data_IF_750277175202
#
_entry.id   IF_750277175202
#
_cell.length_a   1.000
_cell.length_b   1.000
_cell.length_c   1.000
_cell.angle_alpha   90.00
_cell.angle_beta   90.00
_cell.angle_gamma   90.00
#
_symmetry.space_group_name_H-M   'P 1'
#
loop_
_entity.id
_entity.type
_entity.pdbx_description
1 polymer ?
#
# COMPACT_ATOMS: atom_id res chain seq x y z
N UNK A 1 7.17 -29.01 -20.47
CA UNK A 1 7.16 -28.61 -19.57
C UNK A 1 8.80 -27.96 -19.11
N UNK A 2 9.75 -28.10 -19.91
CA UNK A 2 11.04 -27.37 -19.33
C UNK A 2 10.90 -26.16 -19.14
N UNK A 3 10.34 -25.13 -20.23
CA UNK A 3 10.19 -23.73 -20.33
C UNK A 3 9.30 -23.22 -19.18
N UNK A 4 8.49 -24.13 -18.97
CA UNK A 4 7.31 -23.71 -17.73
C UNK A 4 8.15 -23.21 -16.48
N UNK A 5 8.99 -24.93 -16.39
CA UNK A 5 10.14 -25.03 -14.85
C UNK A 5 10.78 -23.96 -14.61
N UNK A 6 11.22 -23.37 -16.18
CA UNK A 6 12.62 -22.30 -16.21
C UNK A 6 11.75 -21.00 -15.78
N UNK A 7 10.80 -20.99 -16.81
CA UNK A 7 9.61 -19.45 -16.06
C UNK A 7 9.82 -19.40 -14.37
N UNK A 8 9.16 -20.47 -14.09
CA UNK A 8 8.75 -20.49 -12.21
C UNK A 8 10.49 -20.01 -11.42
N UNK A 9 11.16 -20.93 -12.41
CA UNK A 9 12.89 -20.80 -11.34
C UNK A 9 12.93 -19.43 -11.19
N UNK A 10 13.36 -18.45 -12.34
CA UNK A 10 13.33 -16.94 -12.85
C UNK A 10 12.41 -16.54 -11.92
N UNK A 11 11.09 -16.59 -11.77
CA UNK A 11 9.97 -16.10 -11.14
C UNK A 11 10.83 -16.25 -9.94
N UNK A 12 10.92 -17.39 -8.68
CA UNK A 12 11.36 -17.27 -7.55
C UNK A 12 12.40 -17.02 -7.33
N UNK A 13 13.55 -16.48 -8.27
CA UNK A 13 15.23 -16.04 -8.68
C UNK A 13 14.68 -14.45 -8.02
N UNK A 14 14.02 -13.70 -9.06
CA UNK A 14 13.33 -12.26 -9.27
C UNK A 14 12.65 -11.74 -7.48
N UNK A 15 12.12 -12.62 -7.06
CA UNK A 15 11.38 -12.64 -5.83
C UNK A 15 12.18 -12.54 -5.12
N UNK A 16 12.85 -13.23 -5.03
CA UNK A 16 14.32 -13.29 -3.40
C UNK A 16 14.68 -12.51 -3.63
N UNK A 17 15.64 -11.75 -4.86
CA UNK A 17 16.25 -10.39 -4.85
C UNK A 17 15.13 -8.87 -4.73
N UNK A 18 14.16 -9.38 -4.94
CA UNK A 18 13.21 -7.92 -4.74
C UNK A 18 13.10 -7.96 -3.19
N UNK A 19 13.12 -9.08 -2.80
CA UNK A 19 12.50 -9.06 -0.69
C UNK A 19 14.16 -8.37 -0.34
N UNK A 20 15.33 -9.28 -0.95
CA UNK A 20 16.69 -8.88 -0.51
C UNK A 20 16.55 -6.89 -0.67
N UNK A 21 15.95 -6.62 -1.63
CA UNK A 21 16.32 -4.90 -1.95
C UNK A 21 15.67 -4.59 -1.09
N UNK A 22 14.09 -4.86 -0.54
CA UNK A 22 13.54 -4.01 0.05
C UNK A 22 14.05 -4.06 1.92
N UNK A 23 14.55 -5.58 2.16
CA UNK A 23 15.73 -5.75 3.31
C UNK A 23 16.42 -4.48 3.40
N UNK A 24 17.24 -4.48 2.32
CA UNK A 24 18.24 -3.59 2.41
C UNK A 24 17.96 -2.22 2.12
N UNK A 25 16.76 -1.48 1.89
CA UNK A 25 16.82 -0.50 1.80
C UNK A 25 15.76 0.17 3.46
N UNK A 26 14.94 -0.78 4.03
CA UNK A 26 14.78 -0.73 5.71
C UNK A 26 16.03 -0.88 6.46
N UNK A 27 16.83 -1.82 6.25
CA UNK A 27 18.44 -1.43 6.93
C UNK A 27 19.02 0.12 6.88
N UNK A 28 19.32 0.36 5.47
CA UNK A 28 19.47 2.06 5.02
C UNK A 28 18.98 2.95 5.73
N UNK A 29 17.39 2.69 6.08
CA UNK A 29 16.33 3.55 7.10
C UNK A 29 16.88 3.41 8.48
N UNK A 30 18.00 2.62 9.43
CA UNK A 30 17.72 2.24 10.64
C UNK A 30 16.75 1.16 10.73
N UNK A 31 15.73 1.08 10.32
CA UNK A 31 15.02 -0.18 10.40
C UNK A 31 15.40 -1.99 10.13
N UNK A 32 14.84 -2.83 10.93
CA UNK A 32 14.67 -4.10 11.27
C UNK A 32 14.22 -4.56 9.80
N UNK A 33 15.18 -5.50 8.88
CA UNK A 33 14.78 -5.39 7.49
C UNK A 33 13.74 -7.20 7.61
N UNK A 34 13.76 -7.47 8.19
CA UNK A 34 12.48 -8.76 8.60
C UNK A 34 10.99 -7.89 8.56
N UNK A 35 10.86 -6.58 8.77
CA UNK A 35 9.80 -6.10 9.16
C UNK A 35 9.40 -5.70 7.47
N UNK A 36 10.02 -6.27 6.59
CA UNK A 36 9.82 -5.79 5.03
C UNK A 36 9.03 -7.09 4.76
N UNK A 37 9.13 -8.23 4.88
CA UNK A 37 8.61 -9.70 4.96
C UNK A 37 6.45 -9.35 5.39
N UNK A 38 6.57 -9.11 6.11
CA UNK A 38 5.41 -9.11 6.49
C UNK A 38 4.40 -8.10 6.21
N UNK A 39 3.34 -8.63 5.61
CA UNK A 39 2.72 -7.60 4.73
C UNK A 39 2.34 -6.14 5.43
N UNK A 40 1.56 -5.83 6.42
CA UNK A 40 1.20 -4.67 6.99
C UNK A 40 2.37 -3.52 7.79
N UNK A 41 3.34 -4.65 8.36
CA UNK A 41 4.32 -3.96 9.08
C UNK A 41 5.37 -3.38 8.15
N UNK A 42 5.61 -3.71 6.82
CA UNK A 42 6.30 -3.61 5.54
C UNK A 42 5.93 -2.04 5.35
N UNK A 43 4.70 -1.97 5.00
CA UNK A 43 3.76 -0.82 4.39
C UNK A 43 3.85 0.23 5.68
N UNK A 44 3.79 -0.45 7.23
CA UNK A 44 3.51 0.72 8.10
C UNK A 44 5.02 1.48 8.27
N UNK A 45 6.40 0.88 8.63
CA UNK A 45 7.80 1.17 8.28
C UNK A 45 7.70 2.04 7.00
N UNK A 46 7.52 2.00 5.69
CA UNK A 46 7.76 2.37 4.80
C UNK A 46 7.02 3.98 4.79
N UNK A 47 5.97 3.72 5.46
CA UNK A 47 5.33 5.26 5.59
C UNK A 47 6.22 5.92 5.99
N UNK A 48 6.60 4.99 7.18
CA UNK A 48 7.82 5.84 7.97
C UNK A 48 9.11 7.04 7.86
N UNK A 49 9.75 5.53 6.27
CA UNK A 49 10.53 5.90 5.81
C UNK A 49 10.24 7.53 4.98
N UNK A 50 8.99 7.17 4.08
CA UNK A 50 9.04 8.48 3.54
C UNK A 50 8.00 9.81 4.38
N UNK A 51 8.08 9.44 5.63
CA UNK A 51 7.85 10.71 6.45
C UNK A 51 6.03 10.80 6.99
N UNK A 52 5.12 9.25 6.71
CA UNK A 52 3.75 9.81 6.86
C UNK A 52 3.69 8.76 8.08
N UNK A 53 1.97 9.27 8.27
CA UNK A 53 1.72 8.23 9.70
C UNK A 53 1.39 7.09 9.55
N UNK A 54 1.62 6.03 10.19
CA UNK A 54 1.54 5.05 10.16
C UNK A 54 0.17 3.97 10.10
N UNK A 55 -0.64 5.37 10.59
CA UNK A 55 -2.20 4.95 10.02
C UNK A 55 -2.71 5.00 9.17
N UNK A 56 -2.36 5.75 8.17
CA UNK A 56 -2.35 5.38 6.34
C UNK A 56 -2.73 3.97 6.15
N UNK A 57 -1.91 2.61 6.82
CA UNK A 57 -1.90 0.93 7.03
C UNK A 57 -3.12 1.14 6.91
N UNK A 58 -4.05 1.60 7.99
CA UNK A 58 -5.71 0.87 8.37
C UNK A 58 -6.42 1.03 7.13
N UNK A 59 -6.09 2.37 6.24
CA UNK A 59 -6.84 2.75 4.71
C UNK A 59 -6.61 1.26 3.81
N UNK A 60 -5.23 0.46 4.21
CA UNK A 60 -5.02 -0.76 3.57
C UNK A 60 -6.31 -1.96 4.24
N UNK A 61 -6.77 -1.73 5.34
CA UNK A 61 -7.45 -2.78 6.13
C UNK A 61 -8.69 -2.91 4.87
N UNK A 62 -9.26 -1.78 4.64
CA UNK A 62 -10.53 -1.37 3.85
C UNK A 62 -10.87 -2.25 3.00
N UNK A 63 -9.89 -2.35 1.71
CA UNK A 63 -9.71 -3.18 0.87
C UNK A 63 -9.71 -4.60 1.36
N UNK A 64 -9.45 -5.37 2.18
CA UNK A 64 -9.95 -6.70 3.08
C UNK A 64 -11.13 -6.71 3.76
N UNK A 65 -11.62 -6.03 4.06
CA UNK A 65 -12.95 -5.78 4.79
C UNK A 65 -13.56 -6.17 4.32
N UNK A 66 -14.46 -6.00 3.21
CA UNK A 66 -15.29 -7.12 1.84
C UNK A 66 -15.30 -8.58 1.79
N UNK A 67 -13.69 -9.09 2.03
CA UNK A 67 -13.71 -10.33 2.04
C UNK A 67 -13.46 -11.04 2.98
N UNK A 68 -13.24 -10.29 4.30
CA UNK A 68 -13.45 -11.03 5.75
C UNK A 68 -14.51 -10.70 6.05
N UNK A 69 -15.75 -10.20 5.76
CA UNK A 69 -17.21 -10.31 5.95
C UNK A 69 -18.21 -11.15 5.51
N UNK A 70 -17.29 -11.15 3.54
CA UNK A 70 -18.03 -11.92 2.64
C UNK A 70 -17.63 -13.68 3.33
N UNK A 71 -16.17 -13.80 4.27
CA UNK A 71 -16.11 -15.16 4.99
C UNK A 71 -16.33 -15.29 5.96
N UNK A 72 -17.04 -13.94 7.00
CA UNK A 72 -17.72 -14.62 7.70
C UNK A 72 -19.28 -14.96 7.72
N UNK A 73 -20.44 -14.04 7.33
CA UNK A 73 -21.15 -14.58 6.56
C UNK A 73 -21.54 -15.89 5.57
N UNK A 74 -20.80 -16.35 4.99
CA UNK A 74 -20.30 -17.91 4.95
C UNK A 74 -19.52 -18.04 3.72
N UNK A 75 -19.01 -18.36 3.70
CA UNK A 75 -18.62 -19.59 2.21
C UNK A 75 -19.72 -20.45 1.87
N UNK A 76 -20.59 -19.85 1.70
CA UNK A 76 -21.94 -20.49 1.44
C UNK A 76 -22.40 -19.73 -0.10
N UNK A 77 -21.80 -18.69 -0.07
CA UNK A 77 -22.82 -18.03 -1.28
C UNK A 77 -22.19 -18.45 -2.78
N UNK A 78 -21.84 -18.98 -2.31
CA UNK A 78 -21.51 -20.35 -4.02
C UNK A 78 -22.15 -21.19 -4.37
N UNK A 79 -23.49 -21.36 -3.79
CA UNK A 79 -24.98 -22.20 -4.34
C UNK A 79 -25.60 -20.75 -4.77
N UNK A 80 -25.48 -20.28 -6.12
CA UNK A 80 -26.12 -19.79 -6.99
C UNK A 80 -26.42 -20.43 -7.86
N UNK A 81 -28.06 -21.43 -7.35
CA UNK A 81 -28.98 -21.71 -8.12
C UNK A 81 -29.58 -20.97 -8.98
N UNK A 82 -30.00 -20.96 -9.75
CA UNK A 82 -30.89 -20.16 -10.75
C UNK A 82 -32.24 -19.84 -10.23
N UNK A 83 -32.08 -18.48 -9.09
CA UNK A 83 -33.34 -17.92 -8.34
C UNK A 83 -33.50 -17.98 -7.00
N UNK A 84 -33.57 -16.66 -6.80
CA UNK A 84 -34.01 -16.71 -4.70
C UNK A 84 -32.95 -15.64 -4.05
N UNK A 85 -33.77 -14.19 -4.35
CA UNK A 85 -33.28 -13.46 -3.50
C UNK A 85 -34.03 -13.31 -2.08
N UNK A 86 -34.36 -14.48 -1.96
CA UNK A 86 -35.45 -14.30 -0.89
C UNK A 86 -35.22 -15.02 0.38
N UNK A 87 -35.65 -13.86 1.32
CA UNK A 87 -35.71 -13.92 3.16
C UNK A 87 -34.52 -13.91 3.70
N UNK A 88 -34.51 -13.54 4.96
CA UNK A 88 -35.17 -12.45 5.77
C UNK A 88 -34.82 -11.55 7.04
N UNK A 89 -34.82 -10.67 7.22
CA UNK A 89 -34.24 -9.69 7.96
C UNK A 89 -34.59 -10.34 9.62
N UNK A 90 -33.73 -9.93 10.19
CA UNK A 90 -33.25 -9.17 11.42
C UNK A 90 -31.79 -9.08 12.33
N UNK A 91 -30.61 -7.83 12.11
CA UNK A 91 -29.88 -7.77 12.88
C UNK A 91 -29.18 -6.66 11.99
N UNK A 92 -28.97 -5.61 12.17
CA UNK A 92 -28.78 -4.40 11.13
C UNK A 92 -26.85 -4.61 11.30
N UNK A 93 -26.29 -4.26 10.17
CA UNK A 93 -25.45 -3.76 9.72
C UNK A 93 -24.67 -4.49 8.04
N UNK A 94 -25.54 -4.97 7.08
CA UNK A 94 -25.05 -5.71 6.30
C UNK A 94 -25.73 -5.62 4.88
N UNK A 95 -26.83 -5.36 4.59
CA UNK A 95 -27.45 -5.49 3.41
C UNK A 95 -28.48 -4.46 3.19
N UNK A 96 -28.13 -3.10 2.62
CA UNK A 96 -28.79 -2.13 2.43
C UNK A 96 -27.64 -1.95 0.95
N UNK A 97 -26.57 -2.21 0.76
CA UNK A 97 -25.32 -2.51 -0.24
C UNK A 97 -26.01 -3.10 -1.18
N UNK A 98 -26.14 -4.31 -1.09
CA UNK A 98 -25.94 -5.39 -1.80
C UNK A 98 -27.73 -5.31 -2.75
N UNK A 99 -28.28 -4.72 -2.26
CA UNK A 99 -29.95 -5.00 -2.47
C UNK A 99 -30.24 -3.40 -3.64
N UNK A 100 -29.19 -2.43 -2.82
CA UNK A 100 -29.57 -1.54 -4.02
C UNK A 100 -28.50 -1.34 -5.23
N UNK A 101 -27.62 -2.24 -5.27
CA UNK A 101 -26.71 -2.69 -6.06
C UNK A 101 -27.32 -3.77 -7.21
N UNK A 102 -28.23 -4.51 -6.77
CA UNK A 102 -28.92 -5.79 -6.84
C UNK A 102 -29.91 -5.07 -8.21
N UNK A 103 -30.43 -3.84 -7.88
CA UNK A 103 -31.78 -3.00 -8.61
C UNK A 103 -31.80 -2.89 -9.69
N UNK A 104 -30.39 -3.10 -10.73
CA UNK A 104 -30.08 -2.59 -12.16
C UNK A 104 -30.33 -1.02 -11.99
N UNK A 105 -30.24 -0.24 -11.52
CA UNK A 105 -30.45 1.39 -11.71
C UNK A 105 -29.43 2.07 -11.82
N UNK A 106 -29.14 2.93 -12.23
CA UNK A 106 -28.25 4.03 -12.18
C UNK A 106 -27.55 4.69 -11.05
N UNK A 107 -28.45 4.38 -9.98
CA UNK A 107 -27.87 4.23 -8.26
C UNK A 107 -26.57 3.45 -8.32
N UNK A 108 -27.43 1.79 -8.26
CA UNK A 108 -26.48 0.52 -8.30
C UNK A 108 -25.08 0.93 -9.37
N UNK A 109 -24.95 1.98 -10.25
CA UNK A 109 -24.21 2.00 -11.27
C UNK A 109 -23.21 3.15 -10.62
N UNK A 110 -23.71 4.11 -9.80
CA UNK A 110 -22.98 5.40 -9.24
C UNK A 110 -22.09 5.84 -8.40
N UNK A 111 -23.03 4.12 -7.06
CA UNK A 111 -22.01 3.42 -5.98
C UNK A 111 -21.47 2.69 -6.01
N UNK A 112 -21.23 1.97 -7.22
CA UNK A 112 -20.05 1.31 -7.78
C UNK A 112 -19.50 2.06 -8.26
N UNK A 113 -19.06 3.21 -9.04
CA UNK A 113 -18.06 3.65 -9.19
C UNK A 113 -17.68 4.70 -8.77
N UNK A 114 -18.35 5.30 -7.26
CA UNK A 114 -17.87 5.49 -6.16
C UNK A 114 -17.20 4.59 -5.20
N UNK A 115 -17.33 3.26 -5.23
CA UNK A 115 -16.57 2.62 -4.33
C UNK A 115 -15.64 1.95 -5.13
N UNK A 116 -15.09 1.63 -6.64
CA UNK A 116 -14.24 2.28 -7.93
C UNK A 116 -13.36 3.33 -7.53
N UNK A 117 -14.13 4.37 -7.38
CA UNK A 117 -13.03 5.45 -7.79
C UNK A 117 -12.31 5.60 -6.29
N UNK A 118 -12.86 5.37 -5.19
CA UNK A 118 -12.35 5.25 -3.52
C UNK A 118 -11.30 4.74 -3.51
N UNK A 119 -11.06 3.30 -3.90
CA UNK A 119 -10.22 2.18 -4.00
C UNK A 119 -9.25 2.79 -5.21
N UNK A 120 -9.60 3.49 -5.89
CA UNK A 120 -9.11 3.99 -7.13
C UNK A 120 -7.89 5.08 -6.45
N UNK A 121 -8.27 5.59 -5.64
CA UNK A 121 -7.87 7.31 -4.77
C UNK A 121 -6.95 6.50 -3.77
N UNK A 122 -7.07 5.01 -3.00
CA UNK A 122 -6.25 4.68 -2.56
C UNK A 122 -5.27 4.29 -2.88
N UNK A 123 -5.15 3.77 -3.87
CA UNK A 123 -3.95 3.23 -4.73
C UNK A 123 -3.83 4.32 -5.45
N UNK A 124 -3.58 5.66 -5.54
CA UNK A 124 -3.35 6.89 -6.01
C UNK A 124 -2.34 7.21 -4.60
N UNK A 125 -2.86 6.95 -3.61
CA UNK A 125 -2.50 7.66 -2.06
C UNK A 125 -0.88 6.71 -1.75
N UNK A 126 -1.01 5.19 -2.68
CA UNK A 126 0.46 4.34 -2.68
C UNK A 126 1.55 4.74 -3.49
N UNK A 127 0.62 5.57 -4.61
CA UNK A 127 1.78 6.46 -5.33
C UNK A 127 2.35 7.27 -4.81
N UNK A 128 1.74 8.28 -4.14
CA UNK A 128 2.31 9.46 -3.50
C UNK A 128 3.79 8.89 -2.16
N UNK A 129 3.26 7.70 -1.76
CA UNK A 129 4.31 7.17 -0.99
C UNK A 129 5.47 6.64 -0.98
N UNK A 130 5.28 5.91 -2.22
CA UNK A 130 6.40 5.58 -3.25
C UNK A 130 7.19 7.07 -3.54
N UNK A 131 6.55 7.83 -4.05
CA UNK A 131 7.10 8.64 -4.80
C UNK A 131 8.05 9.71 -3.29
N UNK A 132 7.46 9.72 -2.00
CA UNK A 132 8.63 10.52 -0.96
C UNK A 132 9.25 9.90 -0.13
N UNK A 133 9.13 8.22 -0.27
CA UNK A 133 10.16 7.11 -0.54
C UNK A 133 11.52 7.24 -1.36
N UNK A 134 11.24 7.16 -2.26
CA UNK A 134 12.06 7.96 -3.57
C UNK A 134 12.92 8.97 -2.84
N UNK A 135 11.91 10.00 -2.48
CA UNK A 135 12.41 11.56 -2.28
C UNK A 135 13.61 11.49 -1.18
N UNK A 136 13.02 10.49 0.17
CA UNK A 136 13.92 10.10 0.94
C UNK A 136 14.98 9.83 1.05
N UNK A 137 15.57 9.30 -0.31
CA UNK A 137 16.67 8.74 -0.79
C UNK A 137 17.48 9.66 -1.36
N UNK A 138 16.96 10.82 -1.85
CA UNK A 138 17.57 12.21 -2.57
C UNK A 138 17.14 11.23 -4.55
N UNK A 139 15.79 10.63 -4.34
CA UNK A 139 15.99 9.94 -6.17
C UNK A 139 14.78 10.91 -6.15
N UNK A 140 14.48 11.32 -8.05
CA UNK A 140 13.78 12.23 -8.05
C UNK A 140 12.29 11.44 -9.10
N UNK A 141 11.73 12.30 -9.89
CA UNK A 141 10.09 11.57 -9.71
C UNK A 141 10.62 10.57 -11.18
N UNK A 142 11.41 10.56 -12.25
CA UNK A 142 11.54 9.40 -12.32
C UNK A 142 12.13 7.90 -12.44
N UNK A 143 12.66 8.30 -11.25
CA UNK A 143 13.04 6.82 -10.07
C UNK A 143 11.60 6.21 -9.91
N UNK A 144 10.70 7.44 -9.29
CA UNK A 144 9.47 6.80 -8.42
C UNK A 144 8.38 5.99 -9.59
N UNK A 145 8.62 6.56 -11.01
CA UNK A 145 8.14 6.02 -12.28
C UNK A 145 8.66 4.49 -12.01
N UNK A 146 9.73 4.04 -12.00
CA UNK A 146 10.47 3.25 -12.68
C UNK A 146 9.78 2.26 -11.25
N UNK A 147 9.64 2.75 -9.61
CA UNK A 147 9.21 2.11 -8.87
C UNK A 147 8.00 1.60 -9.46
N UNK A 148 7.19 2.07 -9.91
CA UNK A 148 5.87 1.79 -10.07
C UNK A 148 5.59 1.07 -11.18
N UNK A 149 6.63 1.04 -12.63
CA UNK A 149 6.60 0.14 -13.18
C UNK A 149 6.78 -1.13 -13.10
N UNK A 150 8.51 -1.00 -12.51
CA UNK A 150 9.35 -1.94 -12.40
C UNK A 150 9.86 -2.61 -10.80
N UNK A 151 8.62 -2.28 -10.39
CA UNK A 151 9.46 -2.23 -8.38
C UNK A 151 10.37 -3.68 -7.98
N UNK A 152 10.40 -4.75 -9.01
CA UNK A 152 10.89 -5.94 -8.68
C UNK A 152 12.30 -5.58 -9.09
N UNK A 153 12.83 -4.35 -9.88
CA UNK A 153 14.37 -4.30 -10.20
C UNK A 153 14.30 -2.52 -9.45
N UNK A 154 13.66 -1.93 -9.05
CA UNK A 154 13.59 -0.77 -8.61
C UNK A 154 14.05 -0.66 -7.12
N UNK A 155 13.28 -1.34 -6.42
CA UNK A 155 13.57 -1.84 -4.90
C UNK A 155 15.21 -2.45 -4.85
N UNK A 156 15.84 -3.40 -5.20
CA UNK A 156 17.13 -3.85 -5.06
C UNK A 156 17.89 -2.46 -5.61
N UNK A 157 17.38 -1.81 -6.31
CA UNK A 157 18.49 -0.95 -7.00
C UNK A 157 18.70 0.59 -5.47
N UNK A 158 17.39 0.55 -4.70
CA UNK A 158 17.33 1.77 -3.86
C UNK A 158 18.11 0.65 -2.99
N UNK A 159 17.78 -0.05 -2.38
CA UNK A 159 18.19 -1.45 -1.21
C UNK A 159 19.71 -1.55 -1.18
N UNK A 160 20.57 -2.18 -2.87
CA UNK A 160 22.01 -2.56 -2.68
C UNK A 160 22.76 -1.20 -3.76
N UNK A 161 22.15 -0.21 -3.91
CA UNK A 161 22.72 0.90 -4.78
C UNK A 161 22.75 1.98 -4.37
N UNK A 162 23.64 2.86 -4.32
CA UNK A 162 24.11 4.13 -3.85
C UNK A 162 23.91 5.13 -3.00
N UNK A 163 22.34 4.97 -3.13
CA UNK A 163 21.05 5.25 -2.26
C UNK A 163 21.41 5.49 -0.70
N UNK A 164 21.87 6.97 -0.10
CA UNK A 164 21.44 7.25 1.11
C UNK A 164 20.30 7.50 1.27
N UNK A 165 19.68 7.14 2.99
CA UNK A 165 18.54 7.28 3.27
C UNK A 165 18.95 9.04 3.85
N UNK A 166 17.94 9.84 3.45
CA UNK A 166 18.58 11.35 4.15
C UNK A 166 17.72 12.31 4.95
N UNK A 167 16.79 11.13 5.62
CA UNK A 167 15.58 11.26 6.20
C UNK A 167 14.07 11.57 5.79
N UNK A 168 12.87 11.81 6.24
CA UNK A 168 11.46 11.66 5.90
C UNK A 168 11.29 13.18 4.94
N UNK A 169 10.75 12.77 3.67
CA UNK A 169 10.56 13.52 2.69
C UNK A 169 9.35 14.64 2.94
N UNK A 170 8.19 13.74 3.36
CA UNK A 170 7.05 14.44 3.52
C UNK A 170 7.11 15.67 4.60
N UNK A 171 8.24 15.55 5.18
CA UNK A 171 8.05 17.18 6.14
C UNK A 171 9.25 17.61 5.67
N UNK A 172 9.52 18.44 4.89
CA UNK A 172 10.78 19.55 4.54
C UNK A 172 11.21 20.07 5.56
N UNK A 173 10.24 21.29 6.14
CA UNK A 173 9.99 21.88 7.45
C UNK A 173 10.59 21.59 8.56
N UNK A 174 10.85 20.68 9.06
CA UNK A 174 11.64 19.84 10.51
C UNK A 174 12.89 20.08 10.15
N UNK A 175 13.83 19.97 9.49
CA UNK A 175 15.46 20.64 9.65
C UNK A 175 15.64 21.68 9.62
N UNK A 176 14.53 22.74 8.98
CA UNK A 176 15.19 24.01 9.17
C UNK A 176 14.46 24.51 10.49
N UNK A 177 13.64 23.99 11.06
CA UNK A 177 12.98 24.72 12.28
C UNK A 177 13.84 23.82 13.20
N UNK A 178 14.56 23.09 13.23
CA UNK A 178 15.57 22.62 14.20
C UNK A 178 16.68 22.86 14.40
N UNK A 179 17.26 23.85 13.12
CA UNK A 179 18.36 24.27 12.55
C UNK A 179 18.10 25.82 13.49
N UNK A 180 17.20 26.62 13.18
CA UNK A 180 16.59 27.58 12.99
C UNK A 180 16.13 28.54 14.48
N UNK A 181 15.70 27.07 15.36
CA UNK A 181 15.31 27.48 17.12
C UNK A 181 15.90 27.61 17.89
N UNK A 182 17.44 27.01 17.74
CA UNK A 182 18.25 27.52 18.85
C UNK A 182 19.47 28.34 19.13
N UNK A 183 19.22 29.22 17.85
CA UNK A 183 19.95 30.51 18.14
C UNK A 183 19.14 31.62 17.78
N UNK A 184 18.42 31.93 18.85
CA UNK A 184 18.16 33.54 19.17
C UNK A 184 17.69 33.55 20.32
N UNK A 185 18.65 33.28 21.97
CA UNK A 185 18.21 33.69 23.44
C UNK A 185 19.27 34.64 23.46
N UNK A 186 20.21 35.38 22.80
CA UNK A 186 21.56 35.85 23.35
C UNK A 186 22.00 37.53 22.33
N UNK A 187 20.25 38.20 21.06
CA UNK A 187 20.16 38.88 20.78
C UNK A 187 20.13 40.00 21.88
N UNK A 188 20.06 40.74 22.23
CA UNK A 188 20.71 42.36 22.47
C UNK A 188 19.06 42.29 23.74
#
# INVERSE_FOLDING_TARGET
>A
MEVFISLVGIIFAVLIVSVAGVWKVFTKAGESGWKAIIPFYNSAIMLRIGGHSGWWVMAFILPLLPWLFSLLLGGAANAQGPGGYDAAGAGGSSIELTSALAGGGIVAILVGLLIVACWQLIMLASVVMLYDVARSFGKGMGFTFGLMVLPFVFWPILGFGDAEYRGPAAHPNMVEQGSGAHIDKDRS
#
